data_IF_684091927453
#
_entry.id   IF_684091927453
#
_cell.length_a   1.000
_cell.length_b   1.000
_cell.length_c   1.000
_cell.angle_alpha   90.00
_cell.angle_beta   90.00
_cell.angle_gamma   90.00
#
_symmetry.space_group_name_H-M   'P 1'
#
loop_
_entity.id
_entity.type
_entity.pdbx_description
1 polymer ?
#
# COMPACT_ATOMS: atom_id res chain seq x y z
N UNK A 1 8.41 6.56 3.34
CA UNK A 1 7.01 7.45 3.31
C UNK A 1 6.09 6.84 2.62
N UNK A 2 5.73 6.64 1.38
CA UNK A 2 4.36 5.80 0.63
C UNK A 2 4.01 4.66 1.89
N UNK A 3 4.76 3.79 1.68
CA UNK A 3 4.41 2.84 2.39
C UNK A 3 4.47 2.95 4.01
N UNK A 4 4.75 3.86 4.53
CA UNK A 4 4.16 4.38 6.17
C UNK A 4 2.66 4.92 6.13
N UNK A 5 2.44 6.14 4.76
CA UNK A 5 1.85 6.24 4.82
C UNK A 5 0.13 5.64 4.53
N UNK A 6 0.43 4.41 3.61
CA UNK A 6 -0.84 3.44 3.63
C UNK A 6 -1.01 2.34 4.75
N UNK A 7 0.00 2.17 5.51
CA UNK A 7 0.29 1.33 6.50
C UNK A 7 -0.83 2.22 7.53
N UNK A 8 -0.44 3.35 8.32
CA UNK A 8 -0.96 4.79 8.57
C UNK A 8 -2.56 4.71 8.56
N UNK A 9 -2.60 4.84 7.30
CA UNK A 9 -4.31 5.10 6.97
C UNK A 9 -5.43 3.75 7.13
N UNK A 10 -4.28 2.43 6.78
CA UNK A 10 -5.34 1.13 7.00
C UNK A 10 -5.26 1.23 8.07
N UNK A 11 -4.51 1.40 9.33
CA UNK A 11 -4.28 1.72 10.95
C UNK A 11 -5.67 2.55 11.59
N UNK A 12 -5.56 3.87 10.74
CA UNK A 12 -6.80 4.62 11.46
C UNK A 12 -7.83 4.29 11.17
N UNK A 13 -8.19 3.65 10.28
CA UNK A 13 -9.47 3.16 9.33
C UNK A 13 -11.08 4.32 9.97
N UNK A 14 -10.16 5.28 8.75
CA UNK A 14 -11.46 6.21 9.69
C UNK A 14 -12.59 6.12 8.92
N UNK A 15 -13.08 5.08 7.99
CA UNK A 15 -14.25 4.61 7.54
C UNK A 15 -15.05 3.82 7.81
N UNK A 16 -15.83 3.50 7.37
CA UNK A 16 -17.10 2.35 8.07
C UNK A 16 -16.90 1.15 6.91
N UNK A 17 -16.64 1.32 5.37
CA UNK A 17 -16.05 0.18 4.93
C UNK A 17 -15.41 1.11 3.50
N UNK A 18 -14.11 0.00 2.84
CA UNK A 18 -13.71 0.70 1.39
C UNK A 18 -12.30 1.31 2.13
N UNK A 19 -11.96 1.10 3.52
CA UNK A 19 -10.97 1.73 3.55
C UNK A 19 -9.39 0.93 2.68
N UNK A 20 -9.44 -0.16 2.81
CA UNK A 20 -8.58 -1.03 1.84
C UNK A 20 -8.23 -0.44 0.13
N UNK A 21 -9.41 0.16 -0.36
CA UNK A 21 -9.37 0.59 -2.00
C UNK A 21 -9.35 2.15 -1.55
N UNK A 22 -9.63 2.62 -0.84
CA UNK A 22 -9.11 4.10 -0.53
C UNK A 22 -7.44 4.39 -0.79
N UNK A 23 -7.45 3.77 0.37
CA UNK A 23 -5.41 3.63 0.92
C UNK A 23 -4.81 3.34 -0.68
N UNK A 24 -5.36 2.08 -1.17
CA UNK A 24 -4.79 1.81 -3.28
C UNK A 24 -5.11 3.32 -3.86
N UNK A 25 -5.74 3.60 -3.79
CA UNK A 25 -6.50 5.12 -4.48
C UNK A 25 -5.46 6.08 -3.90
N UNK A 26 -5.41 6.33 -2.96
CA UNK A 26 -4.32 7.54 -2.23
C UNK A 26 -2.74 6.77 -2.76
N UNK A 27 -2.89 5.81 -3.04
CA UNK A 27 -1.13 5.34 -3.26
C UNK A 27 -0.89 5.72 -4.74
N UNK A 28 -1.86 5.48 -5.43
CA UNK A 28 -2.26 5.93 -7.38
C UNK A 28 -2.08 7.32 -7.19
N UNK A 29 -2.67 8.07 -6.08
CA UNK A 29 -3.12 9.62 -6.47
C UNK A 29 -1.01 10.15 -5.91
N UNK A 30 -0.36 9.40 -4.91
CA UNK A 30 0.78 10.02 -4.51
C UNK A 30 1.51 9.50 -5.76
N UNK A 31 2.00 8.01 -6.57
CA UNK A 31 2.00 7.45 -7.09
C UNK A 31 2.52 8.10 -8.51
N UNK A 32 1.08 8.86 -9.04
CA UNK A 32 0.96 9.99 -10.32
C UNK A 32 1.35 11.38 -9.73
N UNK A 33 1.31 11.84 -8.93
CA UNK A 33 1.79 13.25 -8.37
C UNK A 33 3.25 13.48 -8.54
N UNK A 34 3.86 12.00 -8.48
CA UNK A 34 5.36 11.80 -8.60
C UNK A 34 5.60 11.79 -9.87
N UNK A 35 4.70 11.64 -10.91
CA UNK A 35 5.04 11.29 -12.74
C UNK A 35 5.07 9.95 -12.98
N UNK A 36 4.52 9.05 -11.57
CA UNK A 36 4.63 7.73 -12.56
C UNK A 36 3.27 7.10 -12.74
N UNK A 37 2.72 6.30 -13.78
CA UNK A 37 1.21 5.65 -13.85
C UNK A 37 1.03 5.26 -12.22
N UNK A 38 -0.86 4.62 -12.66
CA UNK A 38 -1.25 4.49 -11.68
C UNK A 38 -0.76 2.43 -11.77
N UNK A 39 -0.91 2.32 -10.17
CA UNK A 39 0.35 0.90 -10.20
C UNK A 39 -0.47 -0.67 -10.19
N UNK A 40 0.13 -1.60 -10.62
CA UNK A 40 -0.67 -2.87 -10.74
C UNK A 40 -0.75 -3.17 -9.57
N UNK A 41 -1.78 -3.23 -8.82
CA UNK A 41 -1.65 -4.36 -7.56
C UNK A 41 -2.38 -5.42 -7.75
N UNK A 42 -2.27 -6.77 -8.54
CA UNK A 42 -2.79 -7.38 -9.41
C UNK A 42 -1.58 -8.60 -8.31
N UNK A 43 -0.23 -8.73 -8.38
CA UNK A 43 0.44 -9.09 -7.30
C UNK A 43 -0.15 -9.07 -5.79
N UNK A 44 -0.22 -7.74 -5.31
CA UNK A 44 -1.40 -8.04 -3.93
C UNK A 44 -2.28 -8.84 -4.13
N UNK A 45 -3.60 -8.57 -4.75
CA UNK A 45 -4.06 -9.53 -4.52
C UNK A 45 -3.87 -11.34 -5.01
N UNK A 46 -2.71 -11.40 -5.60
CA UNK A 46 -2.33 -12.86 -5.84
C UNK A 46 -1.74 -13.30 -4.04
N UNK A 47 -0.86 -12.60 -3.85
CA UNK A 47 -0.78 -12.76 -2.22
C UNK A 47 -0.77 -12.14 -1.32
N UNK A 48 -2.27 -11.84 -1.32
CA UNK A 48 -3.07 -11.31 -0.12
C UNK A 48 -2.59 -11.72 1.62
N UNK A 49 -2.24 -12.70 1.67
CA UNK A 49 -1.86 -12.67 2.99
C UNK A 49 -0.08 -12.79 3.32
N UNK A 50 0.22 -12.14 2.56
CA UNK A 50 1.91 -11.60 2.43
C UNK A 50 1.07 -9.86 2.89
N UNK A 51 0.36 -9.23 1.96
CA UNK A 51 0.44 -8.40 2.04
C UNK A 51 -0.60 -7.69 3.38
N UNK A 52 -1.42 -8.54 3.53
CA UNK A 52 -1.97 -8.46 5.13
C UNK A 52 -0.90 -8.47 6.58
N UNK A 53 -0.05 -9.52 6.15
CA UNK A 53 1.09 -9.59 7.40
C UNK A 53 2.25 -8.46 7.01
N UNK A 54 2.26 -7.84 6.02
CA UNK A 54 3.06 -6.79 6.01
C UNK A 54 2.68 -5.87 6.67
N UNK A 55 1.08 -5.20 6.51
CA UNK A 55 0.99 -4.45 7.48
C UNK A 55 0.59 -4.24 8.85
N UNK A 56 0.32 -5.82 9.16
CA UNK A 56 0.61 -6.22 10.65
C UNK A 56 2.70 -5.74 10.94
N UNK A 57 3.07 -6.23 10.49
CA UNK A 57 4.55 -5.94 10.58
C UNK A 57 4.54 -4.28 10.92
N UNK A 58 4.05 -3.68 10.00
CA UNK A 58 4.31 -2.17 9.92
C UNK A 58 3.21 -1.19 11.05
N UNK A 59 2.41 -2.19 11.82
CA UNK A 59 2.22 -1.75 12.98
C UNK A 59 2.97 -1.59 14.41
N UNK A 60 4.02 -2.60 13.88
CA UNK A 60 4.83 -1.91 14.82
C UNK A 60 6.36 -1.75 14.64
N UNK A 61 5.87 -0.93 13.18
CA UNK A 61 7.37 -0.02 12.95
C UNK A 61 7.91 -0.80 11.95
N UNK A 62 8.11 -2.44 11.25
CA UNK A 62 8.44 -2.93 10.46
C UNK A 62 7.85 -2.51 9.46
N UNK A 63 7.92 -1.17 8.56
CA UNK A 63 7.72 -0.93 7.26
C UNK A 63 8.39 -1.56 6.14
N UNK A 64 9.58 -2.56 6.58
CA UNK A 64 10.47 -2.83 5.10
C UNK A 64 9.51 -3.55 3.79
N UNK A 65 8.32 -4.64 4.73
CA UNK A 65 7.51 -5.44 3.95
C UNK A 65 6.30 -4.81 3.20
N UNK A 66 6.12 -3.76 3.26
CA UNK A 66 4.87 -2.76 2.56
C UNK A 66 6.05 -2.05 2.01
N UNK A 67 6.94 -1.66 2.29
CA UNK A 67 8.02 -0.44 0.92
C UNK A 67 8.57 -1.76 -0.34
N UNK A 68 8.98 -2.85 0.47
CA UNK A 68 9.22 -3.97 -0.96
C UNK A 68 7.60 -4.35 -2.08
N UNK A 69 6.81 -3.86 -1.08
CA UNK A 69 5.38 -4.57 -2.27
C UNK A 69 5.28 -3.04 -3.10
N UNK A 70 5.40 -1.98 -2.37
CA UNK A 70 4.93 -0.57 -2.52
C UNK A 70 6.42 -0.77 -4.13
N UNK A 71 7.49 -1.14 -3.74
CA UNK A 71 8.97 -1.19 -4.75
C UNK A 71 8.62 -1.97 -5.72
N UNK A 72 7.58 -3.23 -5.79
CA UNK A 72 7.23 -3.97 -6.68
C UNK A 72 6.39 -3.47 -7.97
N UNK A 73 5.56 -2.72 -7.36
CA UNK A 73 4.58 -2.40 -8.56
C UNK A 73 5.19 -0.94 -8.97
N UNK A 74 5.84 -0.26 -8.55
CA UNK A 74 6.46 1.28 -9.03
C UNK A 74 7.52 0.08 -10.33
N UNK A 75 8.14 -0.53 -9.89
CA UNK A 75 9.65 -0.99 -10.89
C UNK A 75 8.51 -1.72 -11.80
N UNK A 76 7.45 -2.20 -12.17
CA UNK A 76 7.15 -2.74 -13.34
C UNK A 76 6.42 -1.85 -14.42
N UNK A 77 6.63 -0.48 -14.03
CA UNK A 77 6.15 0.59 -15.05
C UNK A 77 7.07 1.06 -16.53
#
# INVERSE_FOLDING_TARGET
MLAEMHVEFILIHPFREGNGRISRLLLDVMAVKAGAQPLDYSLWNEHKDYYFKAIQAGRDGDYQFVERLVRDVLEIQ
#
